data_IF_163943868484
#
_entry.id   IF_163943868484
#
_cell.length_a   1.000
_cell.length_b   1.000
_cell.length_c   1.000
_cell.angle_alpha   90.00
_cell.angle_beta   90.00
_cell.angle_gamma   90.00
#
_symmetry.space_group_name_H-M   'P 1'
#
loop_
_entity.id
_entity.type
_entity.pdbx_description
1 polymer ?
#
# COMPACT_ATOMS: atom_id res chain seq x y z
N UNK A 1 -2.63 -13.40 18.76
CA UNK A 1 -0.91 -14.14 18.91
C UNK A 1 0.18 -13.30 18.50
N UNK A 2 0.34 -13.25 17.26
CA UNK A 2 1.12 -12.62 16.73
C UNK A 2 1.38 -11.27 17.09
N UNK A 3 0.51 -10.12 17.17
CA UNK A 3 0.86 -8.74 18.22
C UNK A 3 1.45 -9.32 19.65
N UNK A 4 0.86 -9.84 20.36
CA UNK A 4 1.34 -9.87 21.32
C UNK A 4 3.07 -10.67 21.59
N UNK A 5 3.42 -11.50 20.84
CA UNK A 5 4.41 -12.07 20.43
C UNK A 5 5.42 -10.90 19.97
N UNK A 6 5.09 -10.04 19.12
CA UNK A 6 5.67 -8.86 18.84
C UNK A 6 6.03 -7.80 20.21
N UNK A 7 5.15 -7.44 20.56
CA UNK A 7 5.18 -6.82 21.83
C UNK A 7 6.18 -7.28 22.89
N UNK A 8 6.05 -8.60 22.99
CA UNK A 8 7.08 -9.25 24.01
C UNK A 8 8.35 -9.12 23.08
N UNK A 9 8.40 -8.98 22.07
CA UNK A 9 9.98 -9.14 21.04
C UNK A 9 10.53 -8.26 20.10
N UNK A 10 10.02 -7.13 20.89
CA UNK A 10 10.37 -5.85 19.71
C UNK A 10 11.42 -5.19 19.45
N UNK A 11 12.32 -5.97 20.02
CA UNK A 11 14.13 -5.49 20.08
C UNK A 11 14.68 -6.69 19.01
N UNK A 12 14.30 -7.49 18.62
CA UNK A 12 14.52 -8.21 17.61
C UNK A 12 13.53 -8.90 16.75
N UNK A 13 12.62 -8.31 16.62
CA UNK A 13 10.86 -8.78 15.63
C UNK A 13 10.65 -8.04 15.43
N UNK A 14 10.15 -7.68 14.12
CA UNK A 14 9.78 -6.84 13.41
C UNK A 14 8.31 -7.47 12.72
N UNK A 15 6.78 -6.75 13.19
CA UNK A 15 5.92 -7.09 12.40
C UNK A 15 5.56 -6.39 11.26
N UNK A 16 5.23 -7.13 10.23
CA UNK A 16 5.42 -6.81 8.74
C UNK A 16 3.53 -7.15 8.94
N UNK A 17 2.77 -5.99 8.98
CA UNK A 17 1.44 -6.03 8.64
C UNK A 17 1.71 -6.27 7.36
N UNK A 18 0.21 -6.90 6.65
CA UNK A 18 0.35 -7.26 5.06
C UNK A 18 -0.72 -6.07 4.37
N UNK A 19 -1.39 -5.37 5.02
CA UNK A 19 -2.26 -4.61 4.60
C UNK A 19 -1.84 -2.78 5.10
N UNK A 20 -3.07 -1.90 4.51
CA UNK A 20 -3.11 -0.77 5.24
C UNK A 20 -3.80 -0.27 6.12
N UNK A 21 -3.99 -1.21 7.73
CA UNK A 21 -4.66 -0.78 8.52
C UNK A 21 -3.52 -0.74 9.90
N UNK A 22 -4.20 -1.05 10.98
CA UNK A 22 -3.50 -0.46 12.00
C UNK A 22 -3.51 0.70 12.81
N UNK A 23 -2.39 1.20 14.29
CA UNK A 23 -2.44 1.94 14.34
C UNK A 23 -1.21 2.63 13.32
N UNK A 24 -1.19 4.04 13.70
CA UNK A 24 0.23 4.93 13.06
C UNK A 24 1.14 4.56 13.08
N UNK A 25 2.62 4.27 12.80
CA UNK A 25 2.71 4.55 11.05
C UNK A 25 2.39 3.65 10.35
N UNK A 26 1.50 2.18 10.67
CA UNK A 26 1.19 1.29 9.84
C UNK A 26 0.57 1.43 8.44
N UNK A 27 -0.66 2.40 7.98
CA UNK A 27 -1.42 2.82 6.84
C UNK A 27 -0.45 4.07 6.30
N UNK A 28 0.31 4.39 6.87
CA UNK A 28 1.14 5.46 6.19
C UNK A 28 2.12 4.90 5.39
N UNK A 29 2.86 3.40 6.05
CA UNK A 29 3.93 3.20 5.25
C UNK A 29 3.58 2.03 4.12
N UNK A 30 2.56 1.09 5.04
CA UNK A 30 1.90 0.84 3.79
C UNK A 30 1.41 1.22 2.28
N UNK A 31 0.46 2.19 2.65
CA UNK A 31 0.55 3.36 1.46
C UNK A 31 2.09 3.78 0.76
N UNK A 32 2.69 3.75 1.05
CA UNK A 32 4.23 4.34 0.50
C UNK A 32 5.16 3.43 0.00
N UNK A 33 5.37 1.90 0.43
CA UNK A 33 5.80 1.03 0.28
C UNK A 33 4.48 0.53 -1.41
N UNK A 34 3.12 0.66 -1.23
CA UNK A 34 2.37 -0.09 -2.63
C UNK A 34 2.19 1.62 -3.30
N UNK A 35 2.53 2.52 -3.35
CA UNK A 35 2.56 3.87 -4.12
C UNK A 35 3.08 3.66 -5.60
N UNK A 36 3.87 2.85 -5.70
CA UNK A 36 4.55 2.20 -7.10
C UNK A 36 3.74 1.89 -7.93
N UNK A 37 2.39 1.30 -7.48
CA UNK A 37 1.80 0.64 -8.36
C UNK A 37 0.65 1.93 -8.82
N UNK A 38 0.37 2.49 -8.47
CA UNK A 38 -0.08 4.30 -9.35
C UNK A 38 0.91 4.70 -9.95
N UNK A 39 2.40 4.95 -9.17
CA UNK A 39 3.54 5.67 -10.63
C UNK A 39 3.20 4.79 -11.07
N UNK A 40 3.78 3.71 -11.60
CA UNK A 40 4.03 2.86 -12.91
C UNK A 40 2.91 2.86 -13.53
N UNK A 41 1.82 2.23 -12.90
CA UNK A 41 0.03 2.74 -13.99
C UNK A 41 0.34 4.04 -14.36
N UNK A 42 0.28 5.32 -13.73
CA UNK A 42 0.34 6.63 -14.19
C UNK A 42 1.14 6.72 -15.76
N UNK A 43 2.67 6.51 -15.66
CA UNK A 43 3.58 6.13 -16.45
C UNK A 43 3.63 5.24 -17.43
N UNK A 44 3.15 4.06 -17.54
CA UNK A 44 2.95 2.70 -18.56
C UNK A 44 1.86 3.31 -19.39
N UNK A 45 0.34 4.11 -19.07
CA UNK A 45 -0.92 4.59 -19.22
C UNK A 45 0.07 5.95 -20.34
N UNK A 46 0.48 6.62 -19.26
CA UNK A 46 0.87 8.12 -20.72
C UNK A 46 1.68 7.77 -21.60
N UNK A 47 2.67 6.80 -21.13
CA UNK A 47 3.69 6.43 -22.31
C UNK A 47 2.82 5.71 -23.33
N UNK A 48 1.99 4.48 -23.30
CA UNK A 48 1.25 4.13 -24.82
C UNK A 48 -0.34 4.79 -24.99
N UNK A 49 -0.90 5.46 -24.26
CA UNK A 49 -2.32 6.51 -24.79
C UNK A 49 -2.12 7.91 -24.51
N UNK A 50 -1.20 8.28 -24.66
CA UNK A 50 -1.02 9.93 -24.50
C UNK A 50 -1.66 10.60 -23.33
N UNK A 51 -2.35 10.30 -22.55
CA UNK A 51 -3.45 10.58 -21.85
C UNK A 51 -3.48 9.82 -20.23
N UNK A 52 -4.27 10.40 -19.68
CA UNK A 52 -4.53 10.24 -18.32
C UNK A 52 -6.25 8.49 -18.71
N UNK A 53 -6.10 7.59 -17.40
CA UNK A 53 -7.16 6.87 -17.81
C UNK A 53 -8.32 7.57 -17.48
N UNK A 54 -9.60 7.20 -18.15
CA UNK A 54 -11.00 7.82 -17.73
C UNK A 54 -11.59 7.24 -16.17
N UNK A 55 -11.31 5.80 -15.81
CA UNK A 55 -11.52 5.49 -14.44
C UNK A 55 -10.26 4.24 -14.22
N UNK A 56 -9.52 4.56 -12.93
CA UNK A 56 -9.05 3.60 -11.82
C UNK A 56 -9.64 2.51 -10.80
N UNK A 57 -9.94 1.39 -11.21
CA UNK A 57 -10.78 0.53 -10.58
C UNK A 57 -9.37 -0.53 -9.41
N UNK A 58 -10.08 -0.58 -8.10
CA UNK A 58 -9.30 -1.79 -7.71
C UNK A 58 -9.53 -2.25 -6.36
N UNK A 59 -9.76 -3.25 -6.12
CA UNK A 59 -10.95 -4.40 -4.84
C UNK A 59 -10.44 -3.65 -3.17
N UNK A 60 -11.17 -3.52 -2.94
CA UNK A 60 -11.01 -3.20 -1.38
C UNK A 60 -11.22 -4.21 -0.47
N UNK A 61 -10.14 -5.14 0.00
CA UNK A 61 -10.06 -5.61 1.30
C UNK A 61 -9.63 -5.00 2.68
N UNK A 62 -8.32 -4.79 2.77
CA UNK A 62 -7.28 -4.10 3.79
C UNK A 62 -7.41 -3.05 3.19
N UNK A 63 -7.43 -3.26 2.31
CA UNK A 63 -6.97 -1.35 1.25
C UNK A 63 -5.82 -1.27 0.55
N UNK A 64 -4.65 -1.80 1.22
CA UNK A 64 -3.31 -1.94 0.40
C UNK A 64 -3.22 -1.44 -1.11
N UNK A 65 -3.38 -2.46 -1.60
CA UNK A 65 -3.37 -2.39 -3.24
C UNK A 65 -4.40 -0.91 -3.65
N UNK A 66 -5.46 -0.57 -2.72
CA UNK A 66 -5.80 0.12 -3.75
C UNK A 66 -5.15 1.81 -3.29
N UNK A 67 -5.11 1.78 -1.78
CA UNK A 67 -4.36 3.12 -1.85
C UNK A 67 -3.61 3.43 -2.24
N UNK A 68 -2.21 2.16 -2.60
CA UNK A 68 -1.04 2.60 -3.37
C UNK A 68 -1.18 2.97 -4.77
N UNK A 69 -2.33 2.16 -5.14
CA UNK A 69 -2.73 2.87 -6.53
C UNK A 69 -3.51 4.25 -7.03
N UNK A 70 -3.89 4.59 -5.83
CA UNK A 70 -4.80 5.81 -5.71
C UNK A 70 -4.04 7.01 -5.24
N UNK A 71 -2.79 6.44 -4.87
CA UNK A 71 -1.98 7.75 -4.23
C UNK A 71 -0.90 7.94 -5.25
N UNK A 72 -0.18 7.01 -5.88
CA UNK A 72 0.80 6.91 -6.94
C UNK A 72 0.27 7.91 -8.09
#
# INVERSE_FOLDING_TARGET
EAMRDWVSNVRTTHYIIGTAAGPHPYPHMVREFHRVIGEETRRQYLERYQTLPDYGIACIGGGSNAIGFFYG
#
